data_IF_629628901312
#
_entry.id   IF_629628901312
#
_cell.length_a   1.000
_cell.length_b   1.000
_cell.length_c   1.000
_cell.angle_alpha   90.00
_cell.angle_beta   90.00
_cell.angle_gamma   90.00
#
_symmetry.space_group_name_H-M   'P 1'
#
loop_
_entity.id
_entity.type
_entity.pdbx_description
1 polymer ?
#
# COMPACT_ATOMS: atom_id res chain seq x y z
N UNK A 1 -7.95 -14.04 10.07
CA UNK A 1 -9.21 -13.20 10.91
C UNK A 1 -9.75 -13.61 12.44
N UNK A 2 -10.03 -14.93 12.46
CA UNK A 2 -10.70 -15.82 13.30
C UNK A 2 -10.06 -16.23 14.40
N UNK A 3 -8.72 -16.35 14.25
CA UNK A 3 -7.39 -16.79 14.93
C UNK A 3 -7.18 -15.73 15.78
N UNK A 4 -7.17 -14.66 14.95
CA UNK A 4 -6.53 -13.08 15.60
C UNK A 4 -7.47 -13.14 16.62
N UNK A 5 -9.06 -12.70 16.54
CA UNK A 5 -10.16 -12.25 17.58
C UNK A 5 -10.18 -13.63 18.64
N UNK A 6 -9.74 -14.64 18.25
CA UNK A 6 -9.25 -15.34 19.48
C UNK A 6 -8.44 -15.26 20.58
N UNK A 7 -7.28 -15.06 19.59
CA UNK A 7 -5.91 -14.75 20.78
C UNK A 7 -6.12 -13.53 21.41
N UNK A 8 -7.06 -12.51 21.04
CA UNK A 8 -6.37 -11.29 21.19
C UNK A 8 -8.16 -10.36 21.36
N UNK A 9 -9.10 -11.15 22.43
CA UNK A 9 -9.83 -10.92 22.76
C UNK A 9 -10.12 -9.48 23.08
N UNK A 10 -9.60 -9.00 23.44
CA UNK A 10 -8.87 -7.08 24.35
C UNK A 10 -8.87 -6.83 23.32
N UNK A 11 -8.62 -6.83 22.39
CA UNK A 11 -8.23 -5.84 21.09
C UNK A 11 -6.88 -5.96 20.88
N UNK A 12 -5.99 -4.87 19.60
CA UNK A 12 -5.28 -5.00 19.34
C UNK A 12 -4.50 -3.59 19.08
N UNK A 13 -3.46 -3.28 19.36
CA UNK A 13 -2.71 -1.83 19.67
C UNK A 13 -2.94 -1.10 18.18
N UNK A 14 -2.14 -1.84 17.21
CA UNK A 14 -1.56 -1.79 15.70
C UNK A 14 -1.97 -2.97 15.06
N UNK A 15 -2.18 -2.55 13.82
CA UNK A 15 -2.45 -3.19 12.51
C UNK A 15 -1.23 -2.54 11.37
N UNK A 16 -0.61 -3.79 10.34
CA UNK A 16 0.20 -3.41 9.60
C UNK A 16 -0.19 -4.08 8.72
N UNK A 17 -0.86 -3.49 7.21
CA UNK A 17 -1.09 -4.68 6.52
C UNK A 17 -0.11 -4.37 5.07
N UNK A 18 1.04 -5.06 5.26
CA UNK A 18 2.26 -4.32 4.39
C UNK A 18 2.52 -5.77 3.56
N UNK A 19 1.99 -7.37 3.40
CA UNK A 19 1.81 -7.93 2.51
C UNK A 19 1.64 -7.67 1.02
N UNK A 20 2.41 -7.58 0.42
CA UNK A 20 2.23 -7.64 -1.53
C UNK A 20 3.17 -8.17 -2.01
N UNK A 21 3.28 -8.53 -3.34
CA UNK A 21 3.53 -8.73 -4.68
C UNK A 21 3.93 -7.68 -5.64
N UNK A 22 4.57 -7.95 -6.49
CA UNK A 22 5.26 -6.70 -7.17
C UNK A 22 4.50 -6.86 -8.69
N UNK A 23 4.66 -5.77 -9.64
CA UNK A 23 4.12 -6.00 -11.11
C UNK A 23 5.26 -7.27 -12.06
N UNK A 24 6.41 -7.81 -11.28
CA UNK A 24 6.83 -8.54 -12.00
C UNK A 24 6.28 -9.88 -11.45
N UNK A 25 5.31 -10.00 -10.64
CA UNK A 25 4.97 -11.31 -10.43
C UNK A 25 3.67 -12.24 -11.01
N UNK A 26 3.99 -11.75 -12.15
CA UNK A 26 3.39 -12.42 -13.70
C UNK A 26 1.43 -13.12 -13.38
N UNK A 27 1.09 -12.46 -12.55
CA UNK A 27 -0.08 -12.68 -12.08
C UNK A 27 -1.04 -11.81 -11.64
N UNK A 28 -2.36 -11.18 -12.50
CA UNK A 28 -2.42 -9.71 -12.30
C UNK A 28 -3.77 -10.05 -10.92
N UNK A 29 -4.40 -10.80 -11.24
CA UNK A 29 -5.46 -11.53 -10.38
C UNK A 29 -5.03 -11.94 -8.75
N UNK A 30 -3.72 -12.63 -8.78
CA UNK A 30 -3.25 -12.58 -7.44
C UNK A 30 -2.70 -10.97 -6.62
N UNK A 31 -2.38 -10.52 -7.87
CA UNK A 31 -1.64 -8.84 -7.49
C UNK A 31 -3.13 -8.29 -6.87
N UNK A 32 -4.06 -8.39 -7.36
CA UNK A 32 -5.25 -7.28 -6.78
C UNK A 32 -5.97 -8.27 -5.59
N UNK A 33 -5.93 -9.46 -5.62
CA UNK A 33 -6.37 -10.29 -4.31
C UNK A 33 -5.58 -9.89 -3.20
N UNK A 34 -4.21 -9.56 -3.19
CA UNK A 34 -3.32 -9.65 -2.16
C UNK A 34 -2.90 -8.34 -1.80
N UNK A 35 -2.99 -7.44 -2.58
CA UNK A 35 -2.27 -5.97 -2.70
C UNK A 35 -3.49 -4.95 -2.01
N UNK A 36 -4.63 -5.74 -2.28
CA UNK A 36 -6.03 -4.74 -2.27
C UNK A 36 -7.00 -5.50 -1.48
N UNK A 37 -7.45 -6.61 -1.87
CA UNK A 37 -8.63 -7.62 -1.25
C UNK A 37 -7.97 -7.74 0.45
N UNK A 38 -6.72 -8.29 0.17
CA UNK A 38 -6.22 -8.99 1.03
C UNK A 38 -5.90 -7.79 2.52
N UNK A 39 -5.32 -6.53 2.40
CA UNK A 39 -5.38 -5.59 2.86
C UNK A 39 -6.29 -4.85 3.58
N UNK A 40 -7.75 -4.86 2.73
CA UNK A 40 -8.38 -3.99 2.76
C UNK A 40 -9.69 -5.24 3.47
N UNK A 41 -9.73 -6.54 3.09
CA UNK A 41 -10.62 -7.21 4.26
C UNK A 41 -9.89 -7.67 5.58
N UNK A 42 -8.60 -7.71 5.69
CA UNK A 42 -8.17 -7.91 6.61
C UNK A 42 -8.19 -6.33 7.67
N UNK A 43 -8.33 -5.55 7.51
CA UNK A 43 -8.37 -4.13 8.03
C UNK A 43 -9.60 -4.06 8.40
N UNK A 44 -10.42 -4.53 7.53
CA UNK A 44 -12.11 -4.32 8.26
C UNK A 44 -12.19 -5.32 8.79
N UNK A 45 -11.56 -6.87 9.02
CA UNK A 45 -12.34 -8.02 9.44
C UNK A 45 -11.49 -7.94 11.19
N UNK A 46 -10.71 -6.75 11.72
CA UNK A 46 -10.09 -6.94 12.22
C UNK A 46 -10.31 -5.05 13.72
N UNK A 47 -10.87 -4.52 12.08
CA UNK A 47 -11.37 -2.91 12.92
C UNK A 47 -11.98 -3.22 14.20
N UNK A 48 -13.08 -3.92 14.83
CA UNK A 48 -13.42 -4.46 15.97
C UNK A 48 -12.21 -4.03 17.18
N UNK A 49 -11.40 -5.33 16.75
CA UNK A 49 -10.30 -5.22 17.99
C UNK A 49 -9.67 -3.75 18.14
N UNK A 50 -9.10 -3.20 16.79
CA UNK A 50 -8.61 -1.75 16.98
C UNK A 50 -9.27 -0.87 17.89
N UNK A 51 -10.81 -1.06 17.40
CA UNK A 51 -11.66 0.00 18.11
C UNK A 51 -11.62 -0.38 19.47
N UNK A 52 -11.57 -1.55 20.17
CA UNK A 52 -11.48 -1.82 21.49
C UNK A 52 -10.34 -1.09 22.40
N UNK A 53 -9.29 -1.17 21.81
CA UNK A 53 -7.98 0.05 21.94
C UNK A 53 -7.57 1.24 21.76
N UNK A 54 -8.76 1.68 20.63
CA UNK A 54 -8.06 2.92 19.88
C UNK A 54 -6.94 2.62 19.09
N UNK A 55 -6.53 1.91 18.60
CA UNK A 55 -5.83 1.18 18.30
C UNK A 55 -5.59 2.09 16.47
N UNK A 56 -4.52 1.46 15.57
CA UNK A 56 -3.69 2.86 14.72
C UNK A 56 -3.49 1.34 13.19
N UNK A 57 -3.85 1.92 12.11
CA UNK A 57 -4.07 1.03 11.34
C UNK A 57 -2.77 1.50 10.20
N UNK A 58 -1.83 0.73 10.12
CA UNK A 58 -1.13 1.51 8.53
C UNK A 58 -1.39 0.35 7.20
N UNK A 59 -1.32 1.12 6.26
CA UNK A 59 -1.08 -0.27 5.22
C UNK A 59 -0.18 0.71 4.44
N UNK A 60 0.87 -0.56 3.36
CA UNK A 60 1.50 -0.01 2.91
C UNK A 60 1.01 -0.44 1.05
N UNK A 61 1.57 1.07 0.77
CA UNK A 61 1.26 1.40 -0.53
C UNK A 61 2.62 1.48 -1.43
N UNK A 62 3.18 2.24 -1.86
CA UNK A 62 4.39 2.51 -2.95
C UNK A 62 3.96 4.55 -3.26
N UNK A 63 5.37 4.72 -3.61
CA UNK A 63 5.60 5.93 -4.49
C UNK A 63 5.04 5.68 -5.66
N UNK A 64 5.12 4.62 -6.31
CA UNK A 64 5.00 4.80 -7.90
C UNK A 64 3.30 5.30 -8.02
N UNK A 65 2.63 5.80 -6.86
CA UNK A 65 1.23 6.53 -7.29
C UNK A 65 1.46 7.51 -7.45
N UNK A 66 2.39 8.16 -7.31
CA UNK A 66 2.62 9.52 -7.66
C UNK A 66 3.16 9.76 -9.28
N UNK A 67 3.19 8.74 -9.63
CA UNK A 67 4.21 8.50 -11.21
C UNK A 67 3.06 8.59 -12.06
N UNK A 68 1.50 8.44 -11.79
CA UNK A 68 0.97 8.85 -13.09
C UNK A 68 0.07 7.65 -14.00
N UNK A 69 0.69 6.23 -13.04
CA UNK A 69 0.48 5.12 -14.01
C UNK A 69 -0.86 4.10 -13.54
N UNK A 70 -1.42 4.70 -13.11
CA UNK A 70 -2.61 4.14 -12.27
C UNK A 70 -3.86 4.15 -13.24
N UNK A 71 -4.56 2.67 -13.73
CA UNK A 71 -5.79 2.79 -14.35
C UNK A 71 -6.72 3.46 -13.34
N UNK A 72 -7.15 4.77 -13.69
CA UNK A 72 -8.36 5.39 -12.94
C UNK A 72 -9.88 4.05 -12.77
N UNK A 73 -9.75 3.55 -13.96
CA UNK A 73 -11.03 2.74 -14.40
C UNK A 73 -11.27 2.18 -12.74
N UNK A 74 -9.45 0.99 -12.90
CA UNK A 74 -9.87 -0.20 -11.85
C UNK A 74 -9.81 0.49 -10.75
N UNK A 75 -8.99 1.59 -10.35
CA UNK A 75 -9.01 2.30 -9.09
C UNK A 75 -10.66 2.47 -8.53
N UNK A 76 -11.37 3.24 -9.32
CA UNK A 76 -12.86 3.43 -8.92
C UNK A 76 -13.51 1.90 -8.43
N UNK A 77 -13.44 1.04 -9.46
CA UNK A 77 -13.97 -0.07 -9.04
C UNK A 77 -13.75 -1.32 -8.22
N UNK A 78 -12.43 -0.85 -7.82
CA UNK A 78 -11.56 -1.07 -6.26
C UNK A 78 -12.06 -0.40 -5.02
N UNK A 79 -12.53 0.37 -5.58
CA UNK A 79 -13.01 1.27 -4.19
C UNK A 79 -14.27 1.16 -4.02
N UNK A 80 -14.88 1.44 -4.98
CA UNK A 80 -16.87 1.11 -5.04
C UNK A 80 -17.10 0.02 -4.27
N UNK A 81 -15.89 -1.45 -4.81
CA UNK A 81 -16.32 -2.53 -4.15
C UNK A 81 -16.57 -2.63 -2.77
N UNK A 82 -16.22 -2.06 -1.95
CA UNK A 82 -16.12 -1.34 -0.68
C UNK A 82 -17.30 -1.18 -0.10
N UNK A 83 -18.47 -0.31 -1.28
CA UNK A 83 -19.44 -0.03 -0.52
C UNK A 83 -20.75 -1.49 -0.81
N UNK A 84 -20.28 -2.45 -1.55
CA UNK A 84 -21.16 -3.53 -2.25
C UNK A 84 -20.26 -4.84 -2.03
N UNK A 85 -21.60 -6.02 -1.80
CA UNK A 85 -20.48 -7.02 -1.82
C UNK A 85 -20.37 -8.05 -3.23
N UNK A 86 -19.94 -7.23 -4.08
CA UNK A 86 -19.67 -7.04 -5.37
C UNK A 86 -18.40 -7.00 -4.78
N UNK A 87 -17.40 -7.62 -5.23
CA UNK A 87 -17.03 -8.64 -5.84
C UNK A 87 -15.24 -8.46 -6.16
N UNK A 88 -14.67 -9.30 -5.30
CA UNK A 88 -13.86 -9.62 -5.54
C UNK A 88 -13.51 -10.44 -6.87
N UNK A 89 -14.32 -11.32 -7.04
CA UNK A 89 -14.90 -12.33 -7.88
C UNK A 89 -14.75 -11.38 -8.68
N UNK A 90 -16.32 -10.36 -9.17
CA UNK A 90 -16.27 -9.78 -10.31
C UNK A 90 -15.42 -9.30 -11.29
N UNK A 91 -14.37 -8.03 -10.23
CA UNK A 91 -12.93 -7.59 -10.83
C UNK A 91 -12.12 -8.22 -10.95
N UNK A 92 -11.92 -9.97 -10.18
CA UNK A 92 -10.69 -10.76 -10.91
C UNK A 92 -11.32 -11.32 -12.37
N UNK A 93 -12.67 -11.59 -12.13
CA UNK A 93 -13.16 -11.80 -13.77
C UNK A 93 -12.79 -10.55 -14.95
N UNK A 94 -12.75 -9.75 -14.38
CA UNK A 94 -12.57 -8.28 -15.42
C UNK A 94 -10.42 -8.43 -15.96
N UNK A 95 -10.30 -9.23 -15.22
CA UNK A 95 -8.79 -9.23 -15.46
C UNK A 95 -7.76 -10.50 -16.01
N UNK A 96 -9.06 -11.47 -16.57
CA UNK A 96 -9.05 -12.21 -17.04
C UNK A 96 -8.27 -11.76 -18.82
N UNK A 97 -8.82 -10.46 -19.54
CA UNK A 97 -8.21 -10.11 -20.33
C UNK A 97 -6.92 -9.40 -20.40
N UNK A 98 -6.05 -9.65 -19.42
CA UNK A 98 -5.12 -8.54 -18.84
C UNK A 98 -3.86 -9.70 -18.74
N UNK A 99 -2.63 -9.58 -19.38
CA UNK A 99 -1.44 -10.20 -20.01
C UNK A 99 -0.68 -9.96 -18.53
N UNK A 100 -0.63 -10.83 -18.27
CA UNK A 100 -0.18 -10.72 -16.37
C UNK A 100 1.37 -11.64 -16.59
N UNK A 101 1.68 -11.49 -17.70
CA UNK A 101 3.60 -11.95 -18.51
C UNK A 101 3.91 -10.89 -18.57
N UNK A 102 3.17 -9.69 -19.43
CA UNK A 102 3.26 -8.82 -19.98
C UNK A 102 3.82 -7.41 -18.28
N UNK A 103 5.04 -6.99 -18.17
CA UNK A 103 5.67 -6.26 -17.69
C UNK A 103 5.12 -4.98 -17.30
N UNK A 104 4.73 -4.50 -18.52
CA UNK A 104 3.98 -2.35 -18.52
C UNK A 104 2.59 -3.23 -17.68
N UNK A 105 1.61 -4.16 -18.70
CA UNK A 105 0.18 -4.57 -17.97
C UNK A 105 0.60 -5.27 -16.39
N UNK A 106 1.81 -5.75 -15.76
CA UNK A 106 1.98 -5.80 -14.60
C UNK A 106 2.28 -5.00 -13.81
N UNK A 107 2.99 -3.56 -13.92
CA UNK A 107 3.14 -2.47 -13.38
C UNK A 107 2.23 -1.64 -13.02
N UNK A 108 1.30 -1.46 -14.30
CA UNK A 108 -0.06 -0.68 -14.42
C UNK A 108 -0.70 -1.48 -13.55
N UNK A 109 -0.85 -2.14 -13.59
CA UNK A 109 -2.09 -3.26 -11.98
C UNK A 109 -1.38 -3.14 -10.53
N UNK A 110 -0.27 -3.08 -10.91
CA UNK A 110 0.72 -3.20 -9.19
C UNK A 110 0.51 -1.29 -8.84
N UNK A 111 0.60 -0.37 -10.30
CA UNK A 111 0.30 1.27 -9.14
C UNK A 111 -1.32 1.21 -9.47
N UNK A 112 -2.01 0.67 -9.60
CA UNK A 112 -3.51 0.53 -9.80
C UNK A 112 -3.92 0.18 -8.06
N UNK A 113 -3.28 -0.93 -8.02
CA UNK A 113 -3.56 -1.54 -6.70
C UNK A 113 -3.54 -0.69 -5.33
N UNK A 114 -1.88 -0.55 -5.65
CA UNK A 114 -1.40 0.67 -4.73
C UNK A 114 -2.44 1.85 -4.44
N UNK A 115 -2.64 2.26 -5.53
CA UNK A 115 -3.06 3.86 -5.93
C UNK A 115 -4.67 3.69 -4.84
N UNK A 116 -5.74 2.75 -5.46
CA UNK A 116 -6.65 2.12 -4.82
C UNK A 116 -6.61 1.98 -3.26
N UNK A 117 -5.15 1.16 -2.86
CA UNK A 117 -5.21 0.98 -1.36
C UNK A 117 -4.60 2.46 -0.64
N UNK A 118 -4.39 3.51 -0.90
CA UNK A 118 -4.00 4.44 -0.49
C UNK A 118 -5.28 5.32 -0.38
N UNK A 119 -5.91 5.17 -1.88
CA UNK A 119 -7.75 6.02 -1.58
C UNK A 119 -8.55 5.51 -0.77
N UNK A 120 -8.63 4.45 -0.50
CA UNK A 120 -9.25 3.63 0.13
C UNK A 120 -9.18 4.21 1.78
N UNK A 121 -7.77 3.78 2.18
CA UNK A 121 -7.74 4.50 3.86
C UNK A 121 -7.50 5.89 3.55
N UNK A 122 -7.58 6.80 2.72
CA UNK A 122 -8.31 7.80 3.18
C UNK A 122 -10.06 8.07 3.29
N UNK A 123 -10.33 7.31 2.14
CA UNK A 123 -11.78 7.65 2.64
C UNK A 123 -12.35 6.73 4.06
N UNK A 124 -11.97 5.80 4.09
CA UNK A 124 -12.27 5.10 5.24
C UNK A 124 -12.21 6.09 6.60
N UNK A 125 -10.85 6.76 6.26
CA UNK A 125 -9.96 7.47 7.50
C UNK A 125 -10.88 8.27 8.76
N UNK A 126 -11.93 9.28 8.08
CA UNK A 126 -12.94 9.79 8.82
C UNK A 126 -14.10 9.09 9.85
N UNK A 127 -14.61 8.21 9.17
CA UNK A 127 -15.64 7.05 9.88
C UNK A 127 -14.94 6.23 10.82
N UNK A 128 -13.46 6.10 10.58
CA UNK A 128 -12.89 5.15 11.39
C UNK A 128 -12.34 6.17 12.78
N UNK A 129 -12.03 6.90 12.60
CA UNK A 129 -11.65 8.29 13.62
C UNK A 129 -12.66 8.39 14.24
N UNK A 130 -13.70 8.34 14.03
CA UNK A 130 -14.97 8.65 14.63
C UNK A 130 -15.28 7.33 15.78
N UNK A 131 -14.84 6.45 15.10
CA UNK A 131 -14.95 5.50 16.23
C UNK A 131 -13.40 4.86 17.25
N UNK A 132 -12.79 6.39 17.51
CA UNK A 132 -11.32 6.06 18.32
C UNK A 132 -10.32 5.07 17.07
N UNK A 133 -10.38 4.78 16.02
CA UNK A 133 -9.35 3.91 14.80
C UNK A 133 -9.28 5.19 14.29
N UNK A 134 -7.14 5.43 13.86
CA UNK A 134 -6.74 6.21 12.82
C UNK A 134 -6.36 5.04 12.28
N UNK A 135 -6.14 5.54 10.55
CA UNK A 135 -5.50 4.75 9.28
C UNK A 135 -5.02 5.41 8.70
N UNK A 136 -3.54 5.24 8.66
CA UNK A 136 -2.52 6.38 7.95
C UNK A 136 -1.72 4.95 6.64
N UNK A 137 -1.12 5.52 5.50
CA UNK A 137 -0.30 4.70 4.29
C UNK A 137 0.69 5.21 4.63
N UNK A 138 1.26 4.52 3.96
CA UNK A 138 3.42 4.32 3.79
C UNK A 138 3.34 4.61 2.20
N UNK A 139 4.40 4.75 2.11
CA UNK A 139 4.43 4.80 0.52
C UNK A 139 6.19 5.24 0.10
N UNK A 140 6.55 3.65 0.41
CA UNK A 140 7.86 3.21 0.38
C UNK A 140 8.65 3.30 -1.38
N UNK A 141 9.89 4.29 -1.54
CA UNK A 141 10.28 3.62 -2.65
C UNK A 141 11.04 2.64 -2.72
N UNK A 142 12.17 2.67 -3.52
CA UNK A 142 13.25 1.53 -4.15
C UNK A 142 13.63 1.44 -2.59
N UNK A 143 13.28 0.15 -1.88
CA UNK A 143 14.07 -0.60 -0.52
C UNK A 143 14.90 -2.05 -0.69
N UNK A 144 15.73 -1.74 -0.76
CA UNK A 144 16.69 -3.16 -0.55
C UNK A 144 15.98 -4.36 0.06
N UNK A 145 15.33 -5.11 -0.68
CA UNK A 145 14.17 -6.28 0.07
C UNK A 145 14.31 -7.40 -0.60
N UNK A 146 14.75 -8.65 -0.40
CA UNK A 146 14.19 -9.84 -1.71
C UNK A 146 13.34 -9.72 -2.89
N UNK A 147 12.20 -8.70 -2.54
CA UNK A 147 11.37 -8.69 -3.75
C UNK A 147 12.11 -7.54 -5.04
N UNK A 148 13.19 -6.53 -4.94
CA UNK A 148 13.95 -5.93 -5.55
C UNK A 148 15.20 -6.79 -5.98
N UNK A 149 15.85 -8.05 -4.79
CA UNK A 149 16.93 -8.27 -5.32
C UNK A 149 16.69 -9.68 -6.21
N UNK A 150 15.15 -10.32 -6.50
CA UNK A 150 14.81 -11.31 -7.75
C UNK A 150 14.28 -10.56 -8.82
N UNK A 151 14.37 -9.34 -9.02
CA UNK A 151 13.95 -8.63 -10.06
C UNK A 151 14.87 -9.32 -11.19
N UNK A 152 14.19 -8.75 -12.79
CA UNK A 152 15.19 -9.20 -14.17
C UNK A 152 16.32 -7.81 -13.55
N UNK A 153 16.98 -7.96 -14.45
CA UNK A 153 18.25 -6.89 -14.68
C UNK A 153 17.82 -5.58 -15.60
N UNK A 154 16.06 -5.50 -16.67
CA UNK A 154 15.59 -4.97 -16.95
C UNK A 154 14.90 -4.00 -15.93
N UNK A 155 14.32 -4.70 -14.70
CA UNK A 155 13.78 -4.22 -13.81
C UNK A 155 14.69 -3.07 -12.97
N UNK A 156 15.90 -3.86 -12.67
CA UNK A 156 16.79 -2.90 -11.39
C UNK A 156 17.02 -1.77 -12.36
N UNK A 157 17.83 -1.47 -13.33
CA UNK A 157 18.23 -0.79 -14.32
C UNK A 157 16.76 -0.04 -14.69
N UNK A 158 15.94 0.02 -14.63
CA UNK A 158 14.47 1.19 -14.14
C UNK A 158 14.39 1.60 -13.07
N UNK A 159 14.93 0.49 -11.57
CA UNK A 159 14.86 1.15 -10.53
C UNK A 159 15.94 1.98 -10.09
N UNK A 160 17.11 1.84 -10.82
CA UNK A 160 18.44 2.48 -10.78
C UNK A 160 18.46 3.96 -11.61
N UNK A 161 17.18 4.37 -12.54
CA UNK A 161 16.57 5.48 -13.03
C UNK A 161 15.94 6.50 -12.11
N UNK A 162 15.72 6.14 -11.57
CA UNK A 162 14.82 6.82 -10.35
C UNK A 162 15.66 7.04 -9.14
N UNK A 163 15.92 8.24 -9.11
CA UNK A 163 17.04 8.66 -8.13
C UNK A 163 16.48 8.80 -6.64
N UNK A 164 17.09 8.37 -5.55
CA UNK A 164 17.00 8.74 -4.68
C UNK A 164 17.76 9.41 -3.99
N UNK A 165 17.34 10.61 -3.56
CA UNK A 165 17.79 12.23 -3.35
C UNK A 165 18.78 11.80 -1.66
N UNK A 166 18.54 11.56 -0.72
CA UNK A 166 19.29 11.39 0.33
C UNK A 166 20.25 10.34 0.13
N UNK A 167 20.35 9.44 -1.39
CA UNK A 167 21.51 8.57 -1.33
C UNK A 167 22.57 9.33 -2.98
N UNK A 168 22.36 10.04 -3.14
CA UNK A 168 23.11 10.54 -3.85
C UNK A 168 24.34 10.51 -4.15
N UNK A 169 24.73 9.98 -4.99
CA UNK A 169 26.26 9.59 -5.00
C UNK A 169 26.70 8.57 -5.03
N UNK A 170 25.81 7.48 -4.32
CA UNK A 170 25.48 6.23 -4.00
C UNK A 170 24.62 5.70 -4.73
N UNK A 171 24.96 3.96 -5.87
CA UNK A 171 23.83 3.95 -5.73
C UNK A 171 22.43 2.22 -4.78
N UNK A 172 22.66 3.37 -3.82
CA UNK A 172 21.89 2.04 -2.79
C UNK A 172 20.39 2.71 -2.82
N UNK A 173 19.85 1.56 -2.68
CA UNK A 173 18.20 1.18 -2.21
C UNK A 173 18.11 1.79 -0.85
N UNK A 174 17.04 2.64 -0.70
CA UNK A 174 17.07 2.85 0.80
C UNK A 174 16.94 1.50 1.96
N UNK A 175 17.06 1.49 3.34
CA UNK A 175 17.05 0.13 4.32
C UNK A 175 15.62 -0.45 4.35
N UNK A 176 15.26 -1.44 4.80
CA UNK A 176 14.09 -1.92 4.93
C UNK A 176 13.37 -0.90 6.77
N UNK A 177 14.52 -0.56 7.63
CA UNK A 177 14.25 -0.11 8.44
C UNK A 177 14.24 1.62 8.59
N UNK A 178 14.30 2.01 7.36
CA UNK A 178 14.08 3.35 7.09
C UNK A 178 12.38 2.96 6.98
N UNK A 179 11.53 2.24 6.07
CA UNK A 179 10.68 2.17 6.47
C UNK A 179 9.83 1.48 7.64
N UNK A 180 10.09 0.67 7.87
CA UNK A 180 10.17 0.19 9.34
C UNK A 180 9.82 1.36 10.64
N UNK A 181 10.70 1.74 10.68
CA UNK A 181 10.93 3.01 11.58
C UNK A 181 9.51 3.99 11.65
N UNK A 182 9.14 4.54 10.65
CA UNK A 182 7.80 4.78 10.12
C UNK A 182 6.73 4.56 10.09
N UNK A 183 6.26 3.35 10.25
CA UNK A 183 5.14 2.30 10.37
C UNK A 183 5.12 2.09 11.80
N UNK A 184 6.25 2.03 12.87
CA UNK A 184 6.19 1.72 14.32
C UNK A 184 6.14 3.49 14.71
N UNK A 185 6.37 4.42 14.00
CA UNK A 185 5.98 6.07 14.26
C UNK A 185 4.43 6.09 14.37
N UNK A 186 4.01 5.62 13.29
CA UNK A 186 2.53 5.80 12.06
C UNK A 186 1.45 5.08 13.64
N UNK A 187 1.62 3.48 13.98
CA UNK A 187 1.33 2.91 14.74
C UNK A 187 1.01 3.53 16.64
N UNK A 188 2.12 4.09 16.61
CA UNK A 188 2.46 4.53 18.19
C UNK A 188 1.35 5.85 18.63
N UNK A 189 1.36 5.82 19.91
CA UNK A 189 0.43 7.64 20.17
C UNK A 189 1.53 8.36 19.92
N UNK A 190 2.34 8.21 19.41
CA UNK A 190 3.57 9.40 19.08
C UNK A 190 2.49 10.19 17.79
N UNK A 191 1.91 9.57 16.50
CA UNK A 191 1.41 9.88 15.93
C UNK A 191 -0.45 10.52 16.00
N UNK A 192 -0.68 10.66 17.15
CA UNK A 192 -1.97 10.95 17.61
C UNK A 192 -2.86 11.96 16.45
N UNK A 193 -2.26 12.92 16.37
CA UNK A 193 -2.96 14.25 15.14
C UNK A 193 -2.65 13.80 13.67
N UNK A 194 -1.71 12.49 13.17
CA UNK A 194 -1.72 11.78 12.02
C UNK A 194 -3.13 11.12 11.56
N UNK A 195 -3.75 11.34 10.60
CA UNK A 195 -4.65 10.32 9.90
C UNK A 195 -5.23 10.71 8.85
N UNK A 196 -5.21 9.69 7.98
CA UNK A 196 -5.45 9.35 6.90
C UNK A 196 -4.73 9.80 5.79
N UNK A 197 -3.41 10.18 6.42
CA UNK A 197 -2.02 10.94 5.65
C UNK A 197 -1.85 9.44 4.19
N UNK A 198 -1.37 10.00 3.44
CA UNK A 198 -0.15 9.27 2.42
C UNK A 198 1.55 9.76 2.80
N UNK A 199 2.12 9.11 3.68
CA UNK A 199 3.70 9.14 3.97
C UNK A 199 4.33 8.56 3.12
N UNK A 200 5.34 9.69 1.70
CA UNK A 200 5.69 8.89 1.42
C UNK A 200 7.22 8.54 2.06
N UNK A 201 8.08 7.49 1.74
CA UNK A 201 9.13 7.34 2.68
C UNK A 201 9.88 6.65 1.17
N UNK A 202 10.72 7.15 0.80
CA UNK A 202 11.19 7.12 -0.89
C UNK A 202 12.27 7.92 -0.46
N UNK A 203 12.89 8.74 0.03
CA UNK A 203 14.13 9.47 0.33
C UNK A 203 14.09 10.91 -0.84
N UNK A 204 13.24 11.25 -1.29
CA UNK A 204 12.52 12.88 -1.84
C UNK A 204 12.82 11.87 -3.22
N UNK A 205 12.74 11.16 -3.30
CA UNK A 205 11.93 10.52 -4.66
C UNK A 205 10.33 10.65 -5.76
N UNK A 206 9.49 11.39 -5.04
CA UNK A 206 8.50 11.80 -5.38
C UNK A 206 8.66 13.37 -5.07
N UNK A 207 9.05 14.32 -4.46
CA UNK A 207 9.34 15.83 -4.25
C UNK A 207 10.41 15.74 -5.00
N UNK A 208 11.74 15.45 -5.79
CA UNK A 208 12.26 15.57 -6.96
C UNK A 208 11.61 15.26 -8.28
N UNK A 209 10.62 14.24 -8.43
CA UNK A 209 9.34 14.42 -9.54
C UNK A 209 8.23 14.97 -9.81
N UNK A 210 7.72 15.44 -8.20
CA UNK A 210 6.55 16.05 -8.60
C UNK A 210 6.36 17.83 -7.67
N UNK A 211 8.03 17.92 -8.03
CA UNK A 211 8.28 19.59 -6.97
C UNK A 211 7.45 20.68 -6.98
N UNK A 212 6.38 20.57 -8.05
CA UNK A 212 5.37 21.74 -7.83
C UNK A 212 4.00 21.22 -7.23
N UNK A 213 4.37 19.75 -7.06
CA UNK A 213 2.84 19.43 -6.11
C UNK A 213 2.74 19.77 -4.16
N UNK A 214 1.91 20.13 -4.05
CA UNK A 214 1.89 20.00 -2.72
C UNK A 214 0.68 19.13 -2.21
N UNK A 215 0.76 18.26 -1.14
CA UNK A 215 -0.51 17.62 -1.30
C UNK A 215 -0.92 17.93 0.02
#
# INVERSE_FOLDING_TARGET
IQKIHELHPEGIDGLCCNAGVSGACGNVKLMVSLNYFGATNLAHGLFDLLKKKGGNCVVTSSNTISQGAARMDLVDMLNYSQTKPINEERILNILDDFDGSDLSVGNSIYVTTKYALARWARRVSASWAANGVRINTVAPGNVSTPMTATMSENAKAALAALPIPINYGTDELMHPEDIANVIVFLVSPLAHGINGNVMFVDGGTDALLNSEKVY
#
